data_IF_653934362753
#
_entry.id   IF_653934362753
#
_cell.length_a   1.000
_cell.length_b   1.000
_cell.length_c   1.000
_cell.angle_alpha   90.00
_cell.angle_beta   90.00
_cell.angle_gamma   90.00
#
_symmetry.space_group_name_H-M   'P 1'
#
loop_
_entity.id
_entity.type
_entity.pdbx_description
1 polymer ?
#
# COMPACT_ATOMS: atom_id res chain seq x y z
N UNK A 1 -20.98 3.28 12.62
CA UNK A 1 -20.19 2.96 12.69
C UNK A 1 -19.30 2.92 11.49
N UNK A 2 -18.08 3.85 11.49
CA UNK A 2 -17.72 3.93 9.92
C UNK A 2 -16.76 2.47 9.80
N UNK A 3 -16.62 2.64 8.51
CA UNK A 3 -16.19 1.21 8.52
C UNK A 3 -14.45 1.50 8.07
N UNK A 4 -13.14 1.56 8.87
CA UNK A 4 -12.22 2.37 8.14
C UNK A 4 -11.70 2.01 7.16
N UNK A 5 -12.33 1.03 6.20
CA UNK A 5 -10.87 0.25 4.66
C UNK A 5 -10.85 1.49 4.09
N UNK A 6 -11.89 2.46 3.83
CA UNK A 6 -12.03 3.06 2.50
C UNK A 6 -11.23 4.09 2.73
N UNK A 7 -10.71 4.41 4.11
CA UNK A 7 -9.97 5.65 4.10
C UNK A 7 -8.24 5.43 4.04
N UNK A 8 -7.53 4.18 3.71
CA UNK A 8 -6.70 3.71 3.64
C UNK A 8 -6.76 4.39 1.63
N UNK A 9 -7.31 3.14 1.20
CA UNK A 9 -7.34 3.30 -0.50
C UNK A 9 -7.92 4.99 -0.86
N UNK A 10 -8.39 5.35 -0.14
CA UNK A 10 -8.68 7.24 -0.73
C UNK A 10 -8.07 7.83 -0.41
N UNK A 11 -7.40 7.90 1.20
CA UNK A 11 -6.10 9.13 0.94
C UNK A 11 -5.07 8.74 0.12
N UNK A 12 -4.62 7.52 -0.43
CA UNK A 12 -3.92 6.93 -0.84
C UNK A 12 -4.45 7.79 -2.55
N UNK A 13 -5.41 7.43 -3.01
CA UNK A 13 -5.91 8.00 -4.16
C UNK A 13 -6.65 9.42 -4.71
N UNK A 14 -6.56 10.10 -3.85
CA UNK A 14 -6.69 11.50 -3.27
C UNK A 14 -5.47 12.58 -3.93
N UNK A 15 -4.29 11.27 -3.57
CA UNK A 15 -3.27 12.31 -3.52
C UNK A 15 -2.74 13.32 -2.47
N UNK A 16 -3.43 13.55 -1.51
CA UNK A 16 -3.24 14.27 -0.41
C UNK A 16 -2.19 13.82 0.31
N UNK A 17 -0.78 14.35 0.55
CA UNK A 17 0.25 13.88 0.52
C UNK A 17 0.67 13.90 2.65
N UNK A 18 -0.51 14.55 2.44
CA UNK A 18 -0.68 14.72 4.35
C UNK A 18 -1.45 13.74 4.97
N UNK A 19 -2.76 13.05 4.06
CA UNK A 19 -3.41 12.15 4.32
C UNK A 19 -2.49 10.84 4.13
N UNK A 20 -2.50 10.59 3.35
CA UNK A 20 -1.19 9.48 3.32
C UNK A 20 -0.04 9.06 4.13
N UNK A 21 0.71 10.36 4.28
CA UNK A 21 1.45 10.14 5.50
C UNK A 21 0.85 10.24 6.93
N UNK A 22 -0.35 10.28 7.43
CA UNK A 22 -0.89 10.30 8.60
C UNK A 22 -1.29 8.65 9.00
N UNK A 23 -1.82 8.09 7.66
CA UNK A 23 -2.17 6.44 7.20
C UNK A 23 -1.27 5.52 7.86
N UNK A 24 -0.12 6.04 6.73
CA UNK A 24 1.22 5.56 6.72
C UNK A 24 1.90 5.30 8.22
N UNK A 25 2.06 6.26 8.96
CA UNK A 25 2.61 6.47 10.45
C UNK A 25 1.82 5.85 11.18
N UNK A 26 0.19 5.72 10.94
CA UNK A 26 -0.53 4.94 12.01
C UNK A 26 -0.66 3.35 11.55
N UNK A 27 0.21 3.02 10.81
CA UNK A 27 0.12 1.59 10.43
C UNK A 27 -1.50 1.17 10.01
N UNK A 28 -1.78 1.97 9.78
CA UNK A 28 -3.35 1.12 9.20
C UNK A 28 -3.28 0.16 7.99
N UNK A 29 -4.17 -0.69 8.67
CA UNK A 29 -4.21 -1.89 7.38
C UNK A 29 -5.67 -1.84 7.11
N UNK A 30 -5.95 -1.83 5.83
CA UNK A 30 -6.83 -1.96 4.92
C UNK A 30 -8.03 -3.02 5.40
N UNK A 31 -9.45 -3.26 5.03
CA UNK A 31 -10.13 -4.26 5.23
C UNK A 31 -9.67 -5.39 4.72
N UNK A 32 -8.73 -5.53 3.94
CA UNK A 32 -8.00 -6.88 3.58
C UNK A 32 -6.99 -7.17 4.44
N UNK A 33 -6.48 -6.49 5.35
CA UNK A 33 -5.19 -6.52 6.06
C UNK A 33 -4.09 -5.82 5.23
N UNK A 34 -4.11 -4.85 4.14
CA UNK A 34 -3.48 -4.53 3.31
C UNK A 34 -2.79 -3.22 3.70
N UNK A 35 -1.41 -3.42 3.74
CA UNK A 35 -0.25 -2.02 4.30
C UNK A 35 -0.11 -0.94 3.40
N UNK A 36 -0.12 0.34 3.68
CA UNK A 36 -0.28 1.16 2.71
C UNK A 36 1.02 0.84 1.49
N UNK A 37 1.90 -0.21 1.77
CA UNK A 37 2.82 -0.53 0.70
C UNK A 37 2.13 -1.27 -0.27
N UNK A 38 0.98 -2.18 0.01
CA UNK A 38 0.68 -3.03 -0.60
C UNK A 38 -0.41 -2.09 -1.76
N UNK A 39 -0.94 -1.62 -1.48
CA UNK A 39 -1.82 -0.36 -2.14
C UNK A 39 -0.87 0.45 -2.85
N UNK A 40 0.14 1.24 -2.34
CA UNK A 40 1.45 1.91 -3.26
C UNK A 40 2.10 0.74 -4.18
N UNK A 41 2.26 -0.36 -4.36
CA UNK A 41 2.66 -1.31 -5.25
C UNK A 41 1.67 -1.90 -6.09
N UNK A 42 0.30 -1.65 -5.83
CA UNK A 42 -0.49 -1.73 -6.62
C UNK A 42 -0.91 -0.66 -7.22
N UNK A 43 -0.66 0.18 -7.42
CA UNK A 43 -0.74 1.63 -7.78
C UNK A 43 0.37 2.06 -8.91
N UNK A 44 1.90 1.40 -8.24
CA UNK A 44 3.13 1.55 -8.57
C UNK A 44 3.18 3.02 -8.86
N UNK A 45 2.62 3.58 -7.71
CA UNK A 45 2.57 5.46 -7.74
C UNK A 45 4.11 5.92 -6.52
N UNK A 46 4.99 6.42 -7.62
CA UNK A 46 6.32 6.70 -7.55
C UNK A 46 6.77 7.70 -5.92
N UNK A 47 5.41 8.76 -5.83
CA UNK A 47 5.54 9.57 -4.73
C UNK A 47 5.05 8.83 -3.69
N UNK A 48 3.96 8.08 -3.55
CA UNK A 48 3.85 7.73 -2.43
C UNK A 48 4.52 6.77 -1.58
N UNK A 49 5.73 6.04 -2.81
CA UNK A 49 6.58 5.22 -2.44
C UNK A 49 7.82 5.95 -1.59
N UNK A 50 8.03 7.82 -2.91
CA UNK A 50 8.91 8.27 -1.79
C UNK A 50 8.34 8.33 -0.36
N UNK A 51 7.17 8.62 -0.26
CA UNK A 51 6.72 9.13 1.16
C UNK A 51 6.69 7.91 1.84
N UNK A 52 6.48 6.78 1.83
CA UNK A 52 6.43 5.20 2.53
C UNK A 52 8.04 5.38 2.87
N UNK A 53 9.06 5.57 2.06
CA UNK A 53 10.18 4.89 2.05
C UNK A 53 10.75 6.30 3.26
N UNK A 54 10.16 8.02 3.06
CA UNK A 54 10.72 8.49 3.98
C UNK A 54 10.21 8.19 5.19
N UNK A 55 8.82 7.63 5.80
CA UNK A 55 8.13 7.89 6.85
C UNK A 55 8.95 6.23 7.66
N UNK A 56 8.75 5.47 6.91
CA UNK A 56 9.23 4.11 7.29
C UNK A 56 10.62 3.70 7.82
N UNK A 57 11.84 4.56 6.72
CA UNK A 57 13.11 4.28 7.07
C UNK A 57 13.20 3.06 7.23
N UNK A 58 14.16 2.35 8.65
CA UNK A 58 14.67 0.83 8.42
C UNK A 58 13.78 -0.03 8.69
N UNK A 59 11.97 0.72 8.99
CA UNK A 59 10.95 -0.61 8.85
C UNK A 59 10.36 -0.71 7.36
N UNK A 60 10.58 -0.13 6.44
CA UNK A 60 9.76 -0.18 5.08
C UNK A 60 10.60 -2.08 4.37
N UNK A 61 11.53 -2.85 5.30
CA UNK A 61 12.07 -3.82 5.39
C UNK A 61 11.21 -4.84 5.72
N UNK A 62 10.44 -4.73 7.14
CA UNK A 62 10.02 -5.37 7.79
C UNK A 62 7.91 -5.34 7.10
N UNK A 63 7.61 -4.33 6.25
CA UNK A 63 6.33 -3.95 5.74
C UNK A 63 6.53 -4.60 4.62
N UNK A 64 7.30 -4.36 3.60
CA UNK A 64 8.18 -5.61 1.92
C UNK A 64 7.72 -6.81 2.57
N UNK A 65 7.35 -7.34 3.87
CA UNK A 65 7.65 -8.89 4.30
C UNK A 65 6.46 -8.88 4.53
N UNK A 66 5.93 -8.24 5.08
CA UNK A 66 4.24 -7.86 6.17
C UNK A 66 3.32 -8.54 4.75
N UNK A 67 2.38 -9.57 5.12
CA UNK A 67 1.52 -10.10 4.37
C UNK A 67 0.37 -9.75 4.74
N UNK A 68 -0.99 -9.68 3.69
CA UNK A 68 -1.84 -9.37 4.15
C UNK A 68 -2.88 -10.35 3.85
N UNK A 69 -4.24 -10.23 4.52
CA UNK A 69 -5.12 -11.74 5.13
C UNK A 69 -5.21 -12.60 3.83
N UNK A 70 -4.51 -12.06 2.25
CA UNK A 70 -4.13 -13.35 1.29
C UNK A 70 -3.41 -13.90 1.40
N UNK A 71 -1.96 -13.58 2.36
CA UNK A 71 -0.84 -14.37 2.35
C UNK A 71 -0.30 -13.56 1.67
N UNK A 72 0.02 -12.78 0.86
CA UNK A 72 0.56 -11.82 -0.06
C UNK A 72 1.12 -10.68 0.32
N UNK A 73 2.76 -10.74 -0.33
CA UNK A 73 3.35 -9.36 -0.09
C UNK A 73 3.02 -8.15 -0.48
N UNK A 74 3.41 -6.92 -0.55
CA UNK A 74 3.47 -5.74 -1.53
C UNK A 74 4.42 -6.44 -2.84
N UNK A 75 5.53 -6.71 -2.30
CA UNK A 75 5.78 -7.29 -3.97
C UNK A 75 5.78 -8.25 -4.37
N UNK A 76 4.58 -9.08 -3.92
CA UNK A 76 3.88 -9.75 -4.93
C UNK A 76 2.42 -9.12 -5.52
N UNK A 77 2.30 -7.79 -5.33
CA UNK A 77 1.38 -7.24 -5.67
C UNK A 77 1.77 -6.68 -7.19
N UNK A 78 2.81 -6.10 -7.17
CA UNK A 78 3.96 -5.48 -7.82
C UNK A 78 3.86 -6.62 -9.33
N UNK A 79 4.24 -7.81 -9.12
CA UNK A 79 4.22 -8.96 -9.65
C UNK A 79 3.21 -9.56 -10.70
N UNK A 80 2.30 -9.47 -9.37
CA UNK A 80 1.17 -9.87 -10.31
C UNK A 80 0.52 -8.82 -11.07
N UNK A 81 0.72 -7.86 -11.06
CA UNK A 81 0.48 -6.77 -11.98
C UNK A 81 0.74 -6.66 -13.04
N UNK A 82 2.16 -6.71 -12.91
CA UNK A 82 3.13 -7.42 -14.37
C UNK A 82 2.84 -8.56 -15.21
N UNK A 83 2.02 -9.56 -14.48
CA UNK A 83 1.62 -10.69 -15.10
C UNK A 83 -0.08 -10.62 -15.69
N UNK A 84 -0.70 -9.16 -15.15
CA UNK A 84 -1.90 -9.14 -15.73
C UNK A 84 -1.99 -8.52 -16.74
N UNK A 85 -0.66 -7.56 -16.79
CA UNK A 85 -0.46 -6.62 -18.39
C UNK A 85 -0.18 -7.48 -19.43
N UNK A 86 0.30 -8.69 -18.76
CA UNK A 86 0.78 -9.76 -19.82
C UNK A 86 -0.23 -10.60 -20.29
N UNK A 87 -0.77 -11.00 -18.96
CA UNK A 87 -2.39 -11.50 -19.77
C UNK A 87 -3.19 -10.39 -20.76
N UNK A 88 -2.95 -10.52 -22.20
CA UNK A 88 -3.59 -9.67 -22.61
C UNK A 88 -4.88 -10.79 -22.86
N UNK A 89 -6.00 -9.59 -22.33
CA UNK A 89 -7.32 -10.44 -22.73
C UNK A 89 -8.58 -9.55 -22.56
#
# INVERSE_FOLDING_TARGET
MGTKPDTLHRCIMDNDSQSAKNVIRQRSLDGLGRTPLHIAALHADKEILNIIRSELGDKLTDELQAKDILGMTPLMYIDGMRAWDRLDV
#
